data_IF_766126884215
#
_entry.id   IF_766126884215
#
_cell.length_a   1.000
_cell.length_b   1.000
_cell.length_c   1.000
_cell.angle_alpha   90.00
_cell.angle_beta   90.00
_cell.angle_gamma   90.00
#
_symmetry.space_group_name_H-M   'P 1'
#
loop_
_entity.id
_entity.type
_entity.pdbx_description
1 polymer ?
#
# COMPACT_ATOMS: atom_id res chain seq x y z
N UNK A 1 -10.09 -0.94 1.09
CA UNK A 1 -9.19 -1.10 2.88
C UNK A 1 -7.82 -1.36 2.79
N UNK A 2 -7.11 -0.99 1.83
CA UNK A 2 -5.38 -1.08 1.90
C UNK A 2 -4.92 0.28 2.20
N UNK A 3 -5.74 1.54 1.55
CA UNK A 3 -5.47 3.31 2.04
C UNK A 3 -5.52 3.06 3.42
N UNK A 4 -6.74 3.21 4.30
CA UNK A 4 -7.06 2.74 5.56
C UNK A 4 -5.85 2.55 6.54
N UNK A 5 -5.65 1.09 6.16
CA UNK A 5 -4.85 0.66 6.74
C UNK A 5 -3.64 1.30 7.07
N UNK A 6 -3.14 1.99 5.66
CA UNK A 6 -2.10 2.27 5.08
C UNK A 6 -1.86 3.89 6.25
N UNK A 7 -2.98 4.11 6.45
CA UNK A 7 -3.06 5.24 7.64
C UNK A 7 -2.32 5.25 8.93
N UNK A 8 -2.58 4.05 9.85
CA UNK A 8 -2.08 3.65 11.12
C UNK A 8 -0.51 3.34 10.93
N UNK A 9 0.25 3.39 9.95
CA UNK A 9 1.15 2.72 9.46
C UNK A 9 1.96 1.79 10.52
N UNK A 10 1.57 1.05 10.87
CA UNK A 10 1.72 -0.21 12.22
C UNK A 10 2.56 -0.99 11.05
N UNK A 11 3.23 -1.77 12.07
CA UNK A 11 3.94 -3.08 11.55
C UNK A 11 2.92 -4.43 11.39
N UNK A 12 1.50 -4.65 12.11
CA UNK A 12 0.91 -5.56 11.83
C UNK A 12 -0.44 -4.79 10.67
N UNK A 13 -0.53 -3.95 10.56
CA UNK A 13 -0.97 -2.97 9.34
C UNK A 13 -0.73 -3.55 7.97
N UNK A 14 0.72 -2.74 8.24
CA UNK A 14 2.03 -2.80 6.65
C UNK A 14 1.83 -4.70 6.52
N UNK A 15 1.68 -6.03 7.29
CA UNK A 15 1.24 -7.52 7.18
C UNK A 15 0.24 -7.60 6.52
N UNK A 16 -0.93 -6.66 7.22
CA UNK A 16 -2.33 -7.27 6.44
C UNK A 16 -2.62 -6.22 4.94
N UNK A 17 -1.69 -5.32 4.74
CA UNK A 17 -1.22 -4.89 3.82
C UNK A 17 -0.57 -5.62 2.69
N UNK A 18 0.05 -6.40 2.92
CA UNK A 18 0.86 -7.44 1.96
C UNK A 18 0.00 -8.66 2.10
N UNK A 19 -0.83 -8.96 2.98
CA UNK A 19 -1.77 -10.28 2.54
C UNK A 19 -2.90 -9.88 1.46
N UNK A 20 -3.32 -8.63 1.43
CA UNK A 20 -3.90 -8.15 0.35
C UNK A 20 -3.33 -8.40 -0.55
N UNK A 21 -2.39 -7.86 -0.57
CA UNK A 21 -1.38 -7.62 -2.22
C UNK A 21 -1.39 -9.03 -2.63
N UNK A 22 -1.19 -10.09 -2.31
CA UNK A 22 -0.93 -11.60 -2.54
C UNK A 22 -2.46 -12.05 -2.69
N UNK A 23 -3.37 -11.73 -2.14
CA UNK A 23 -4.62 -12.23 -2.33
C UNK A 23 -5.35 -11.49 -3.61
N UNK A 24 -5.49 -10.55 -3.92
CA UNK A 24 -6.17 -9.43 -4.55
C UNK A 24 -4.92 -9.66 -5.79
N UNK A 25 -3.75 -9.48 -5.52
CA UNK A 25 -2.79 -9.72 -6.62
C UNK A 25 -3.41 -8.28 -7.97
N UNK A 26 -3.57 -8.84 -9.65
CA UNK A 26 -3.75 -7.76 -10.05
C UNK A 26 -5.26 -7.10 -9.79
N UNK A 27 -6.19 -7.20 -8.71
CA UNK A 27 -7.65 -6.56 -8.98
C UNK A 27 -7.45 -5.73 -8.50
N UNK A 28 -6.22 -5.62 -7.39
CA UNK A 28 -6.29 -4.01 -6.69
C UNK A 28 -5.50 -3.34 -7.72
N UNK A 29 -6.20 -2.03 -7.52
CA UNK A 29 -5.60 -0.92 -8.04
C UNK A 29 -4.69 -0.01 -7.25
N UNK A 30 -3.45 -0.71 -7.47
CA UNK A 30 -2.25 -0.45 -6.27
C UNK A 30 -1.90 1.42 -6.63
N UNK A 31 -2.16 1.82 -8.31
CA UNK A 31 -2.10 3.35 -8.74
C UNK A 31 -2.73 4.52 -8.21
N UNK A 32 -4.64 3.25 -7.85
CA UNK A 32 -4.96 4.27 -6.99
C UNK A 32 -5.14 4.26 -5.67
N UNK A 33 -4.94 3.53 -5.06
CA UNK A 33 -3.83 3.82 -3.77
C UNK A 33 -2.85 4.56 -3.51
N UNK A 34 -1.88 4.23 -4.22
CA UNK A 34 -0.59 5.04 -4.01
C UNK A 34 -1.37 6.76 -4.39
N UNK A 35 -2.12 7.20 -4.98
CA UNK A 35 -2.29 8.64 -5.75
C UNK A 35 -3.26 8.87 -4.32
N UNK A 36 -3.58 7.93 -3.65
CA UNK A 36 -4.90 8.18 -2.54
C UNK A 36 -3.61 8.78 -1.41
N UNK A 37 -2.63 7.92 -0.93
CA UNK A 37 -1.71 8.22 -0.23
C UNK A 37 -0.75 9.60 -0.47
N UNK A 38 -0.59 9.73 -1.75
CA UNK A 38 0.39 10.55 -1.55
C UNK A 38 -0.66 11.93 -1.63
N UNK A 39 -1.96 12.17 -2.08
CA UNK A 39 -2.96 12.95 -1.30
C UNK A 39 -3.44 13.36 -0.42
N UNK A 40 -3.58 12.07 0.83
CA UNK A 40 -3.71 12.92 1.90
C UNK A 40 -2.13 13.17 2.63
N UNK A 41 -1.17 12.95 2.60
CA UNK A 41 -0.09 13.06 3.29
C UNK A 41 0.85 13.52 2.53
N UNK A 42 1.17 13.70 0.97
CA UNK A 42 1.86 14.67 0.32
C UNK A 42 2.93 13.49 0.06
N UNK A 43 3.50 13.56 -1.30
CA UNK A 43 4.30 12.91 -2.31
C UNK A 43 5.47 12.17 -1.55
N UNK A 44 5.76 12.77 -0.20
CA UNK A 44 7.23 12.76 0.36
C UNK A 44 7.27 11.95 1.39
N UNK A 45 5.70 11.61 1.72
CA UNK A 45 5.33 10.56 2.98
C UNK A 45 6.29 9.29 2.94
N UNK A 46 6.75 8.78 4.30
CA UNK A 46 7.69 7.73 4.16
C UNK A 46 6.62 6.19 4.00
N UNK A 47 5.09 6.70 4.23
CA UNK A 47 4.12 5.59 3.84
C UNK A 47 3.72 5.53 2.35
N UNK A 48 4.47 6.32 1.59
CA UNK A 48 4.72 6.15 -0.13
C UNK A 48 5.50 5.60 -0.50
N UNK A 49 6.99 5.42 0.24
CA UNK A 49 8.61 4.35 0.44
C UNK A 49 8.55 3.22 0.59
N UNK A 50 7.39 2.96 1.69
CA UNK A 50 7.44 1.77 2.17
C UNK A 50 5.81 1.23 1.67
N UNK A 51 4.98 1.68 0.73
CA UNK A 51 4.04 1.12 -0.31
C UNK A 51 4.74 0.60 -1.59
N UNK A 52 5.53 1.44 -2.24
CA UNK A 52 6.55 0.79 -3.23
C UNK A 52 7.46 -0.07 -2.87
N UNK A 53 8.14 -0.27 -1.87
CA UNK A 53 8.60 -1.44 -1.55
C UNK A 53 7.73 -2.44 -1.83
N UNK A 54 6.70 -2.51 -0.73
CA UNK A 54 5.85 -3.49 -0.60
C UNK A 54 5.58 -3.81 -2.10
N UNK A 55 5.12 -3.04 -2.74
CA UNK A 55 4.52 -3.27 -4.48
C UNK A 55 5.44 -3.96 -5.36
N UNK A 56 6.64 -4.18 -4.95
CA UNK A 56 8.01 -4.72 -5.18
C UNK A 56 8.30 -6.16 -5.04
N UNK A 57 8.20 -6.05 -3.87
CA UNK A 57 8.40 -7.04 -3.32
C UNK A 57 7.34 -8.40 -3.54
N UNK A 58 5.82 -7.84 -3.85
CA UNK A 58 4.80 -8.75 -4.33
C UNK A 58 4.15 -7.79 -5.47
N UNK A 59 4.74 -9.11 -6.89
CA UNK A 59 4.05 -8.26 -7.62
C UNK A 59 2.97 -8.80 -8.13
N UNK A 60 2.05 -8.06 -9.16
CA UNK A 60 0.68 -8.74 -9.70
C UNK A 60 1.20 -9.70 -10.48
N UNK A 61 0.80 -10.76 -9.98
CA UNK A 61 1.08 -11.97 -10.95
C UNK A 61 -0.42 -12.08 -11.65
#
# INVERSE_FOLDING_TARGET
MTVFKMMFFRRKDVADVEQILRTQGAQLDRTWVRNQLADMYGARDPRLAAWEDLVREIPAE
#
